data_IF_150022764682
#
_entry.id   IF_150022764682
#
_cell.length_a   1.000
_cell.length_b   1.000
_cell.length_c   1.000
_cell.angle_alpha   90.00
_cell.angle_beta   90.00
_cell.angle_gamma   90.00
#
_symmetry.space_group_name_H-M   'P 1'
#
loop_
_entity.id
_entity.type
_entity.pdbx_description
1 polymer ?
#
# COMPACT_ATOMS: atom_id res chain seq x y z
N UNK A 1 -5.75 -14.93 21.06
CA UNK A 1 -4.61 -15.43 20.19
C UNK A 1 -3.77 -16.33 20.67
N UNK A 2 -3.55 -17.51 19.05
CA UNK A 2 -3.18 -18.53 19.96
C UNK A 2 -1.95 -18.46 19.40
N UNK A 3 -0.63 -18.99 20.40
CA UNK A 3 0.61 -18.87 20.32
C UNK A 3 1.01 -20.78 20.08
N UNK A 4 1.73 -20.39 19.07
CA UNK A 4 1.78 -22.09 18.40
C UNK A 4 3.16 -22.25 19.04
N UNK A 5 3.82 -23.21 19.51
CA UNK A 5 4.93 -23.95 19.63
C UNK A 5 5.80 -24.79 19.02
N UNK A 6 7.00 -25.13 19.39
CA UNK A 6 7.68 -26.68 17.98
C UNK A 6 7.65 -26.14 17.04
N UNK A 7 7.66 -26.57 16.16
CA UNK A 7 7.67 -26.13 14.81
C UNK A 7 6.88 -25.61 14.02
N UNK A 8 5.28 -25.40 14.82
CA UNK A 8 4.85 -23.99 14.26
C UNK A 8 4.50 -22.89 14.77
N UNK A 9 5.42 -22.81 15.74
CA UNK A 9 6.18 -21.17 15.80
C UNK A 9 6.99 -20.56 14.69
N UNK A 10 6.45 -19.18 14.36
CA UNK A 10 5.97 -18.87 13.52
C UNK A 10 7.84 -18.68 12.51
N UNK A 11 8.45 -18.23 13.49
CA UNK A 11 10.05 -18.24 13.55
C UNK A 11 10.78 -19.54 13.23
N UNK A 12 10.10 -20.45 12.95
CA UNK A 12 10.96 -21.71 12.67
C UNK A 12 9.81 -22.62 11.35
N UNK A 13 8.95 -22.16 11.40
CA UNK A 13 7.95 -22.83 10.73
C UNK A 13 8.17 -22.86 8.72
N UNK A 14 8.26 -21.84 8.84
CA UNK A 14 9.42 -22.04 7.11
C UNK A 14 10.25 -22.90 7.04
N UNK A 15 10.88 -23.35 8.04
CA UNK A 15 12.10 -24.23 7.66
C UNK A 15 11.90 -25.61 8.31
N UNK A 16 11.11 -25.75 9.27
CA UNK A 16 11.13 -26.92 10.22
C UNK A 16 9.62 -27.82 9.17
N UNK A 17 8.95 -26.61 8.85
CA UNK A 17 7.29 -27.62 8.28
C UNK A 17 7.47 -28.14 7.12
N UNK A 18 8.43 -27.64 6.21
CA UNK A 18 8.25 -28.77 4.91
C UNK A 18 9.27 -30.23 5.24
N UNK A 19 10.02 -30.36 5.99
CA UNK A 19 10.57 -31.63 6.82
C UNK A 19 9.52 -32.29 6.62
N UNK A 20 8.53 -31.70 7.86
CA UNK A 20 7.53 -32.64 8.57
C UNK A 20 6.37 -33.17 7.09
N UNK A 21 6.32 -32.33 6.30
CA UNK A 21 5.54 -32.75 5.14
C UNK A 21 6.28 -34.05 4.46
N UNK A 22 7.10 -33.67 4.12
CA UNK A 22 8.38 -34.46 3.61
C UNK A 22 8.48 -36.33 4.32
N UNK A 23 8.48 -36.08 5.91
CA UNK A 23 8.69 -37.43 6.97
C UNK A 23 6.90 -37.85 6.47
N UNK A 24 5.99 -37.10 6.55
CA UNK A 24 4.86 -37.52 6.63
C UNK A 24 4.22 -37.99 4.82
N UNK A 25 4.99 -38.19 3.94
CA UNK A 25 4.36 -38.15 2.36
C UNK A 25 3.12 -37.67 2.10
N UNK A 26 3.21 -36.40 2.76
CA UNK A 26 2.31 -35.05 2.36
C UNK A 26 2.06 -34.39 1.06
N UNK A 27 1.32 -34.24 0.45
CA UNK A 27 1.26 -33.44 -0.84
C UNK A 27 1.09 -31.76 -0.34
N UNK A 28 2.23 -30.91 -0.06
CA UNK A 28 2.18 -29.81 0.25
C UNK A 28 1.42 -28.95 -0.53
N UNK A 29 0.14 -28.08 0.06
CA UNK A 29 -0.29 -27.03 -0.50
C UNK A 29 -0.09 -26.21 -0.97
N UNK A 30 -0.29 -26.18 -2.37
CA UNK A 30 -0.20 -24.88 -3.13
C UNK A 30 -0.23 -23.50 -2.69
N UNK A 31 1.00 -22.92 -2.77
CA UNK A 31 0.75 -21.31 -1.97
C UNK A 31 -0.64 -20.45 -3.08
N UNK A 32 -1.40 -19.94 -2.22
CA UNK A 32 -2.46 -19.24 -3.31
C UNK A 32 -1.46 -18.00 -3.72
N UNK A 33 -1.61 -17.79 -5.41
CA UNK A 33 -0.96 -17.06 -5.91
C UNK A 33 -1.65 -15.50 -4.89
N UNK A 34 -0.03 -14.74 -4.97
CA UNK A 34 -0.33 -13.31 -4.28
C UNK A 34 -1.71 -12.38 -4.86
N UNK A 35 -2.48 -12.05 -4.75
CA UNK A 35 -3.50 -11.49 -5.44
C UNK A 35 -2.62 -10.02 -6.11
N UNK A 36 -2.63 -10.02 -7.67
CA UNK A 36 -2.04 -8.82 -8.37
C UNK A 36 -2.81 -7.67 -7.97
N UNK A 37 -2.08 -6.25 -7.59
CA UNK A 37 -2.16 -5.34 -7.74
C UNK A 37 -3.91 -4.79 -8.42
N UNK A 38 -4.56 -4.72 -9.00
CA UNK A 38 -5.75 -4.79 -9.45
C UNK A 38 -6.79 -5.64 -8.35
N UNK A 39 -6.37 -6.66 -8.29
CA UNK A 39 -7.04 -7.62 -7.41
C UNK A 39 -7.56 -6.62 -5.94
N UNK A 40 -6.10 -6.09 -5.81
CA UNK A 40 -5.87 -5.61 -4.40
C UNK A 40 -6.92 -4.42 -4.05
N UNK A 41 -6.75 -3.59 -5.38
CA UNK A 41 -7.11 -2.44 -5.43
C UNK A 41 -9.18 -2.30 -5.59
N UNK A 42 -9.29 -3.34 -6.43
CA UNK A 42 -10.67 -4.12 -6.16
C UNK A 42 -11.33 -4.62 -5.12
N UNK A 43 -10.45 -5.09 -4.22
CA UNK A 43 -10.89 -5.23 -3.13
C UNK A 43 -10.99 -4.31 -2.12
N UNK A 44 -9.79 -3.38 -1.79
CA UNK A 44 -10.08 -2.28 -0.91
C UNK A 44 -10.74 -1.37 -1.24
N UNK A 45 -10.76 -0.84 -2.60
CA UNK A 45 -11.49 0.70 -3.09
C UNK A 45 -12.78 0.29 -3.96
N UNK A 46 -13.03 -1.17 -4.04
CA UNK A 46 -14.36 -1.36 -4.72
C UNK A 46 -13.82 -1.25 -6.57
N UNK A 47 -13.05 -0.62 -6.98
CA UNK A 47 -12.39 -0.24 -8.14
C UNK A 47 -11.43 -0.76 -8.78
N UNK A 48 -11.66 -1.26 -9.92
CA UNK A 48 -10.92 -2.03 -10.78
C UNK A 48 -10.17 -0.57 -11.55
N UNK A 49 -8.27 -0.73 -11.16
CA UNK A 49 -7.62 0.11 -11.62
C UNK A 49 -7.59 -0.41 -13.60
N UNK A 50 -8.02 -0.91 -13.95
CA UNK A 50 -7.85 -1.38 -15.23
C UNK A 50 -9.53 -1.19 -16.09
N UNK A 51 -10.40 -0.91 -15.39
CA UNK A 51 -11.63 -0.61 -16.01
C UNK A 51 -11.71 0.95 -16.23
N UNK A 52 -12.56 1.30 -17.91
CA UNK A 52 -12.64 2.45 -17.43
C UNK A 52 -13.90 3.02 -17.00
N UNK A 53 -13.85 3.43 -16.47
CA UNK A 53 -15.15 4.42 -15.76
C UNK A 53 -16.20 4.90 -16.49
N UNK A 54 -15.53 5.52 -17.67
CA UNK A 54 -16.64 6.10 -18.61
C UNK A 54 -17.08 4.91 -19.81
N UNK A 55 -16.52 3.94 -20.27
CA UNK A 55 -16.96 3.21 -21.01
C UNK A 55 -17.12 1.62 -20.34
N UNK A 56 -16.44 1.51 -19.07
CA UNK A 56 -16.43 0.03 -18.87
C UNK A 56 -15.33 -0.74 -19.64
N UNK A 57 -14.37 -0.72 -20.57
CA UNK A 57 -13.26 -1.06 -21.41
C UNK A 57 -12.17 -1.45 -20.80
N UNK A 58 -11.84 -1.99 -20.62
CA UNK A 58 -10.11 -2.81 -20.23
C UNK A 58 -8.94 -1.54 -20.75
N UNK A 59 -8.36 -0.96 -19.72
CA UNK A 59 -7.28 -0.44 -20.15
C UNK A 59 -5.82 -1.25 -19.77
N UNK A 60 -5.48 -0.57 -20.31
CA UNK A 60 -3.44 -0.93 -20.31
C UNK A 60 -2.96 -0.81 -19.47
N UNK A 61 -2.05 -1.16 -19.11
CA UNK A 61 -1.05 -0.42 -18.32
C UNK A 61 0.34 0.31 -18.88
N UNK A 62 0.01 1.87 -18.91
CA UNK A 62 1.02 2.43 -19.27
C UNK A 62 1.79 2.85 -18.60
N UNK A 63 1.47 2.58 -17.09
CA UNK A 63 2.55 3.54 -16.55
C UNK A 63 2.43 3.23 -14.37
N UNK A 64 3.42 3.29 -13.59
CA UNK A 64 2.75 3.36 -12.50
C UNK A 64 3.89 4.81 -12.00
N UNK A 65 3.22 5.95 -11.21
CA UNK A 65 4.49 6.73 -10.45
C UNK A 65 3.81 6.32 -8.84
N UNK A 66 4.48 6.86 -7.94
CA UNK A 66 4.76 6.51 -7.09
C UNK A 66 4.11 8.10 -5.89
N UNK A 67 3.00 7.61 -5.07
CA UNK A 67 2.60 9.11 -4.69
C UNK A 67 3.35 9.66 -3.47
N UNK A 68 3.47 11.03 -3.32
CA UNK A 68 4.29 11.88 -2.75
C UNK A 68 3.67 11.14 -0.78
N UNK A 69 4.32 11.47 -0.30
CA UNK A 69 3.86 10.50 1.27
C UNK A 69 3.28 11.65 1.91
N UNK A 70 2.52 11.36 2.77
CA UNK A 70 1.21 12.56 2.85
C UNK A 70 2.17 13.58 3.94
N UNK A 71 3.18 13.06 4.97
CA UNK A 71 3.65 13.97 5.60
C UNK A 71 4.37 15.18 4.16
N UNK A 72 5.05 14.71 3.23
CA UNK A 72 5.78 16.09 2.19
C UNK A 72 4.53 16.65 1.88
N UNK A 73 3.31 16.08 1.24
CA UNK A 73 2.24 16.80 0.97
C UNK A 73 2.06 17.91 2.01
N UNK A 74 1.78 17.34 3.42
CA UNK A 74 1.58 18.09 4.34
C UNK A 74 2.67 19.81 4.84
N UNK A 75 3.92 18.86 4.63
CA UNK A 75 4.52 19.94 4.65
C UNK A 75 5.00 21.28 3.47
N UNK A 76 5.13 20.86 2.77
CA UNK A 76 4.86 21.61 0.93
C UNK A 76 3.71 22.32 0.99
N UNK A 77 2.64 22.05 1.81
CA UNK A 77 0.94 23.04 2.24
C UNK A 77 1.75 24.27 3.37
N UNK A 78 2.58 23.66 4.37
CA UNK A 78 2.58 24.41 5.70
C UNK A 78 3.33 25.38 5.11
N UNK A 79 4.66 25.07 4.24
CA UNK A 79 5.48 26.16 3.83
C UNK A 79 4.58 27.25 2.51
N UNK A 80 3.79 26.72 1.91
CA UNK A 80 3.10 27.46 1.14
C UNK A 80 1.91 28.55 2.10
N UNK A 81 1.58 28.23 2.90
CA UNK A 81 1.18 29.19 3.90
C UNK A 81 1.62 30.00 4.41
N UNK A 82 3.01 30.19 5.10
CA UNK A 82 4.23 30.42 5.57
C UNK A 82 4.47 31.69 4.58
N UNK A 83 4.63 31.34 3.58
CA UNK A 83 5.24 31.82 2.57
C UNK A 83 4.21 33.29 1.99
N UNK A 84 2.72 32.73 2.30
CA UNK A 84 1.81 33.61 1.72
C UNK A 84 1.34 34.98 2.76
N UNK A 85 1.55 34.14 4.15
CA UNK A 85 1.32 35.03 5.44
C UNK A 85 2.70 36.31 5.51
N UNK A 86 3.68 35.71 4.95
CA UNK A 86 5.13 36.60 4.94
C UNK A 86 4.92 37.34 3.95
N UNK A 87 4.50 37.27 2.76
CA UNK A 87 4.34 38.18 1.97
C UNK A 87 3.45 39.24 2.31
N UNK A 88 2.25 39.20 2.67
CA UNK A 88 1.16 39.69 3.11
C UNK A 88 1.43 41.10 4.46
N UNK A 89 2.23 40.30 5.06
CA UNK A 89 2.84 40.90 6.21
C UNK A 89 3.33 42.40 5.96
N UNK A 90 4.36 43.02 5.08
CA UNK A 90 4.22 44.12 4.83
C UNK A 90 2.95 44.98 4.23
N UNK A 91 1.92 44.49 3.91
CA UNK A 91 0.73 45.23 3.41
C UNK A 91 -0.03 45.75 5.08
N UNK A 92 0.23 44.62 5.69
CA UNK A 92 -0.29 44.87 6.88
C UNK A 92 -0.14 45.99 7.88
N UNK A 93 0.98 46.60 7.96
CA UNK A 93 1.95 47.29 8.60
C UNK A 93 1.70 48.66 8.25
N UNK A 94 1.81 48.84 6.91
CA UNK A 94 1.04 50.04 6.30
C UNK A 94 0.13 50.47 6.58
N UNK A 95 -0.92 50.14 7.27
CA UNK A 95 -2.50 50.68 7.95
C UNK A 95 -2.58 51.03 9.00
N UNK A 96 -1.61 51.03 9.59
CA UNK A 96 -1.81 51.43 10.97
C UNK A 96 -1.23 52.67 11.25
#
# INVERSE_FOLDING_TARGET
>A
MVRYYGFLANRKRGTLLPKVYEALSMTVRDKPKRPGFAVLMKGFLGTDPYQCILCGDRLRFAGAEAGRHATELLSARLQRMEKKRWLQAPALDKCA
#
